data_IF_976721814869
#
_entry.id   IF_976721814869
#
_cell.length_a   1.000
_cell.length_b   1.000
_cell.length_c   1.000
_cell.angle_alpha   90.00
_cell.angle_beta   90.00
_cell.angle_gamma   90.00
#
_symmetry.space_group_name_H-M   'P 1'
#
loop_
_entity.id
_entity.type
_entity.pdbx_description
1 polymer ?
#
# COMPACT_ATOMS: atom_id res chain seq x y z
N UNK A 1 6.81 -27.98 0.11
CA UNK A 1 6.29 -26.82 -0.56
C UNK A 1 5.43 -26.90 -1.88
N UNK A 2 4.19 -27.71 -2.06
CA UNK A 2 3.39 -27.52 -3.18
C UNK A 2 2.01 -27.34 -2.61
N UNK A 3 1.38 -27.06 -1.65
CA UNK A 3 0.13 -26.79 -0.85
C UNK A 3 -0.41 -26.09 -1.18
N UNK A 4 0.40 -24.95 -0.73
CA UNK A 4 -0.78 -23.53 -0.92
C UNK A 4 -1.18 -23.18 -2.34
N UNK A 5 -0.70 -23.11 -3.36
CA UNK A 5 -1.42 -22.83 -4.68
C UNK A 5 -2.52 -23.44 -4.52
N UNK A 6 -3.02 -24.61 -4.28
CA UNK A 6 -4.29 -25.00 -3.84
C UNK A 6 -4.87 -24.09 -3.30
N UNK A 7 -4.97 -23.56 -2.02
CA UNK A 7 -5.63 -23.13 -1.37
C UNK A 7 -6.60 -21.90 -1.69
N UNK A 8 -6.36 -20.64 -2.90
CA UNK A 8 -7.15 -20.04 -3.33
C UNK A 8 -7.64 -20.71 -4.04
N UNK A 9 -6.95 -21.22 -5.33
CA UNK A 9 -7.67 -21.78 -6.60
C UNK A 9 -8.47 -22.64 -5.84
N UNK A 10 -9.14 -23.35 -5.07
CA UNK A 10 -10.14 -24.43 -4.31
C UNK A 10 -10.90 -23.16 -3.87
N UNK A 11 -10.43 -21.87 -3.17
CA UNK A 11 -11.85 -21.39 -2.79
C UNK A 11 -12.41 -20.26 -4.28
N UNK A 12 -11.18 -20.03 -4.87
CA UNK A 12 -11.81 -19.76 -6.41
C UNK A 12 -13.27 -20.82 -6.90
N UNK A 13 -13.08 -21.90 -7.06
CA UNK A 13 -13.55 -23.13 -7.87
C UNK A 13 -14.69 -22.93 -7.06
N UNK A 14 -14.84 -23.13 -4.92
CA UNK A 14 -15.86 -22.95 -4.02
C UNK A 14 -16.72 -21.92 -4.19
N UNK A 15 -16.23 -20.53 -4.96
CA UNK A 15 -17.17 -19.63 -5.02
C UNK A 15 -17.83 -19.38 -6.09
N UNK A 16 -16.99 -20.17 -7.19
CA UNK A 16 -18.03 -20.39 -8.54
C UNK A 16 -18.85 -21.22 -8.65
N UNK A 17 -18.87 -22.13 -7.89
CA UNK A 17 -19.87 -24.01 -7.84
C UNK A 17 -21.33 -23.73 -6.63
N UNK A 18 -20.96 -22.17 -5.65
CA UNK A 18 -21.83 -22.10 -4.66
C UNK A 18 -22.43 -20.77 -4.91
N UNK A 19 -23.27 -20.89 -5.57
CA UNK A 19 -24.47 -19.37 -5.47
C UNK A 19 -24.85 -19.09 -4.13
N UNK A 20 -23.97 -18.36 -3.46
CA UNK A 20 -24.04 -17.66 -2.47
C UNK A 20 -23.88 -16.19 -2.61
N UNK A 21 -24.99 -15.24 -3.72
CA UNK A 21 -25.65 -13.80 -3.36
C UNK A 21 -26.43 -13.59 -2.15
N UNK A 22 -25.85 -12.86 -0.96
CA UNK A 22 -26.43 -12.07 0.04
C UNK A 22 -26.91 -10.53 -0.25
N UNK A 23 -28.31 -10.77 -0.41
CA UNK A 23 -28.81 -9.54 -0.66
C UNK A 23 -28.69 -8.53 -0.18
N UNK A 24 -27.22 -8.00 0.69
CA UNK A 24 -27.48 -6.78 1.15
C UNK A 24 -26.38 -6.20 0.50
N UNK A 25 -26.05 -5.63 -0.83
CA UNK A 25 -24.75 -4.25 -1.17
C UNK A 25 -25.56 -3.26 -1.58
N UNK A 26 -26.11 -2.35 -1.66
CA UNK A 26 -26.03 -1.28 -2.49
C UNK A 26 -25.13 -0.67 -3.77
N UNK A 27 -25.30 -1.81 -4.95
CA UNK A 27 -25.01 -1.22 -6.16
C UNK A 27 -23.93 -0.49 -6.58
N UNK A 28 -22.88 -0.92 -6.79
CA UNK A 28 -21.91 -0.42 -7.59
C UNK A 28 -22.12 -1.33 -8.78
N UNK A 29 -23.13 -0.31 -10.11
CA UNK A 29 -23.23 -1.39 -10.90
C UNK A 29 -21.96 -2.44 -11.80
N UNK A 30 -22.79 -3.65 -12.75
CA UNK A 30 -21.30 -4.65 -12.66
C UNK A 30 -20.32 -4.27 -13.61
N UNK A 31 -20.31 -3.28 -14.25
CA UNK A 31 -19.28 -2.74 -15.44
C UNK A 31 -18.14 -2.14 -14.86
N UNK A 32 -18.58 -1.08 -13.72
CA UNK A 32 -17.23 -0.29 -12.62
C UNK A 32 -16.56 -1.20 -11.99
N UNK A 33 -17.35 -2.15 -11.30
CA UNK A 33 -16.44 -3.00 -10.19
C UNK A 33 -15.06 -3.28 -10.62
N UNK A 34 -14.28 -3.50 -11.93
CA UNK A 34 -13.08 -3.87 -12.48
C UNK A 34 -12.23 -2.70 -12.63
N UNK A 35 -12.89 -1.57 -13.21
CA UNK A 35 -12.03 -0.41 -13.59
C UNK A 35 -10.52 -0.18 -13.02
N UNK A 36 -9.66 0.49 -13.25
CA UNK A 36 -8.82 1.22 -12.38
C UNK A 36 -7.74 0.14 -11.86
N UNK A 37 -7.01 0.76 -10.52
CA UNK A 37 -6.03 -0.54 -10.45
C UNK A 37 -6.49 -0.70 -8.87
N UNK A 38 -6.21 -2.09 -8.18
CA UNK A 38 -6.38 -1.93 -6.54
C UNK A 38 -4.83 -1.94 -5.71
N UNK A 39 -4.71 -1.71 -5.10
CA UNK A 39 -3.55 -2.06 -4.39
C UNK A 39 -3.47 -2.35 -2.54
N UNK A 40 -3.16 -3.14 -2.35
CA UNK A 40 -3.16 -3.80 -0.69
C UNK A 40 -1.72 -3.21 0.27
N UNK A 41 -2.29 -2.63 0.96
CA UNK A 41 -1.22 -1.37 1.60
C UNK A 41 -1.70 -1.95 2.86
N UNK A 42 -0.21 -1.17 4.22
CA UNK A 42 -1.04 -1.14 5.02
C UNK A 42 -0.96 0.79 5.47
N UNK A 43 -2.26 1.20 6.00
CA UNK A 43 -2.58 2.25 6.42
C UNK A 43 -2.56 2.27 7.88
N UNK A 44 -2.03 3.29 8.21
CA UNK A 44 -3.33 3.73 10.01
C UNK A 44 -4.32 3.71 9.25
N UNK A 45 -5.56 3.58 11.16
CA UNK A 45 -6.58 3.30 11.07
C UNK A 45 -7.02 4.84 10.77
N UNK A 46 -7.96 5.04 10.38
CA UNK A 46 -8.62 6.24 10.16
C UNK A 46 -8.99 6.91 11.69
N UNK A 47 -8.60 8.51 11.85
CA UNK A 47 -8.44 9.22 13.03
C UNK A 47 -7.75 8.77 13.73
N UNK A 48 -6.61 7.42 13.56
CA UNK A 48 -6.00 7.59 14.76
C UNK A 48 -4.53 8.73 14.61
N UNK A 49 -3.49 9.13 15.95
CA UNK A 49 -3.04 10.23 16.15
C UNK A 49 -1.81 9.94 14.24
N UNK A 50 -1.49 9.07 13.93
CA UNK A 50 -0.59 8.60 13.15
C UNK A 50 -1.19 8.37 11.81
N UNK A 51 -2.49 8.20 11.62
CA UNK A 51 -3.40 8.70 10.14
C UNK A 51 -3.32 10.39 9.90
N UNK A 52 -3.60 10.69 11.09
CA UNK A 52 -3.56 12.68 11.03
C UNK A 52 -2.68 12.99 10.57
N UNK A 53 -1.89 12.93 11.74
CA UNK A 53 -0.09 13.38 11.18
C UNK A 53 0.11 13.20 9.30
N UNK A 54 -0.25 11.63 9.00
CA UNK A 54 0.35 11.65 8.17
C UNK A 54 -0.80 12.12 6.94
N UNK A 55 -2.10 12.19 6.87
CA UNK A 55 -2.67 13.12 5.70
C UNK A 55 -2.15 14.18 5.75
N UNK A 56 -2.12 15.32 7.52
CA UNK A 56 -1.83 16.26 7.53
C UNK A 56 -0.58 16.77 6.55
N UNK A 57 0.74 16.00 6.99
CA UNK A 57 1.76 15.83 6.39
C UNK A 57 1.64 16.21 4.35
N UNK A 58 1.13 15.15 3.96
CA UNK A 58 0.64 14.99 2.68
C UNK A 58 -0.32 15.85 2.05
N UNK A 59 -0.90 16.63 3.13
CA UNK A 59 -2.00 17.62 2.04
C UNK A 59 -2.82 16.92 1.81
N UNK A 60 -3.72 15.30 2.15
CA UNK A 60 -4.31 15.21 1.75
C UNK A 60 -5.24 13.66 2.45
N UNK A 61 -6.15 13.36 2.87
CA UNK A 61 -6.88 12.12 3.55
C UNK A 61 -6.90 11.19 2.55
N UNK A 62 -6.78 10.09 2.56
CA UNK A 62 -6.66 9.26 1.54
C UNK A 62 -8.24 8.28 1.81
N UNK A 63 -9.12 8.56 3.11
CA UNK A 63 -9.60 7.42 3.66
C UNK A 63 -10.97 8.27 2.67
N UNK A 64 -11.31 9.95 3.31
CA UNK A 64 -12.46 10.33 2.82
C UNK A 64 -12.06 11.46 1.48
N UNK A 65 -10.55 11.58 1.14
CA UNK A 65 -10.54 12.59 -0.20
C UNK A 65 -10.24 13.85 0.24
N UNK A 66 -10.76 14.24 1.81
CA UNK A 66 -10.39 15.73 1.92
C UNK A 66 -8.54 16.02 1.69
N UNK A 67 -8.94 17.14 1.19
CA UNK A 67 -7.71 18.03 0.77
C UNK A 67 -7.54 18.66 2.57
N UNK A 68 -6.19 18.82 2.86
CA UNK A 68 -5.81 19.35 4.11
C UNK A 68 -4.31 20.25 3.67
N UNK A 69 -4.74 21.27 4.88
CA UNK A 69 -3.79 21.91 5.44
C UNK A 69 -2.25 21.77 5.47
N UNK A 70 -1.15 21.90 5.08
CA UNK A 70 -0.28 20.78 5.45
C UNK A 70 0.79 21.73 6.50
N UNK A 71 1.35 21.29 7.13
CA UNK A 71 2.12 22.38 8.36
C UNK A 71 3.27 23.27 7.39
N UNK A 72 3.67 24.67 8.12
CA UNK A 72 4.19 25.16 7.83
C UNK A 72 5.55 24.83 8.33
N UNK A 73 6.30 24.87 7.28
CA UNK A 73 7.93 24.66 7.84
C UNK A 73 9.30 26.15 7.76
N UNK A 74 9.75 26.82 8.64
CA UNK A 74 10.41 27.69 8.34
C UNK A 74 11.44 27.15 7.38
N UNK A 75 11.58 28.11 6.72
CA UNK A 75 12.71 28.13 5.56
C UNK A 75 12.34 27.45 4.20
N UNK A 76 10.97 26.29 3.94
CA UNK A 76 10.68 26.10 3.03
C UNK A 76 9.26 26.49 2.68
N UNK A 77 8.72 26.61 1.67
CA UNK A 77 7.52 27.55 0.82
C UNK A 77 6.89 26.31 0.67
N UNK A 78 5.64 26.39 1.29
CA UNK A 78 4.58 26.10 1.23
C UNK A 78 4.09 25.29 -0.76
N UNK A 79 4.50 26.07 -1.59
CA UNK A 79 4.95 25.39 -2.48
C UNK A 79 5.05 24.19 -2.88
N UNK A 80 6.71 24.62 -2.43
CA UNK A 80 7.47 23.49 -2.27
C UNK A 80 7.55 22.33 -1.99
N UNK A 81 6.97 22.89 -0.53
CA UNK A 81 6.57 21.12 0.53
C UNK A 81 5.31 20.24 0.04
N UNK A 82 4.62 21.33 -0.81
CA UNK A 82 3.38 20.28 -1.63
C UNK A 82 4.00 19.65 -3.29
N UNK A 83 4.88 20.06 -3.93
CA UNK A 83 5.57 19.90 -4.46
C UNK A 83 6.47 18.47 -4.32
N UNK A 84 7.29 18.48 -2.99
CA UNK A 84 8.09 17.15 -2.17
C UNK A 84 7.25 16.19 -1.77
N UNK A 85 5.63 16.96 -1.81
CA UNK A 85 4.46 15.72 -1.22
C UNK A 85 3.94 15.09 -2.06
N UNK A 86 3.82 15.55 -3.35
CA UNK A 86 2.82 15.61 -4.67
C UNK A 86 2.99 14.04 -4.87
N UNK A 87 3.67 13.22 -5.07
CA UNK A 87 3.43 11.52 -5.68
C UNK A 87 3.33 11.16 -4.51
N UNK A 88 3.36 10.94 -3.17
CA UNK A 88 3.46 10.49 -1.87
C UNK A 88 2.17 10.66 -1.71
N UNK A 89 1.05 12.20 -2.09
CA UNK A 89 0.00 11.94 -1.79
C UNK A 89 -1.29 12.10 -2.69
N UNK A 90 -0.87 11.57 -4.21
CA UNK A 90 -1.44 10.79 -4.89
C UNK A 90 -1.60 9.60 -4.56
N UNK A 91 -0.40 8.47 -3.60
CA UNK A 91 -1.33 7.38 -3.10
C UNK A 91 -1.53 7.01 -2.00
N UNK A 92 -1.80 8.33 -1.03
CA UNK A 92 -1.90 8.42 0.55
C UNK A 92 -1.24 7.80 1.23
N UNK A 93 -1.55 8.09 2.44
CA UNK A 93 -0.19 7.74 3.81
C UNK A 93 -0.12 5.93 4.06
N UNK A 94 0.50 5.73 3.59
CA UNK A 94 0.48 3.77 3.01
C UNK A 94 2.00 3.47 3.32
N UNK A 95 2.12 1.97 3.53
CA UNK A 95 3.19 1.10 3.23
C UNK A 95 2.48 0.32 2.10
N UNK A 96 3.07 -0.07 1.31
CA UNK A 96 3.12 -0.92 -0.08
C UNK A 96 2.84 -2.54 0.54
N UNK A 97 1.64 -3.29 0.90
CA UNK A 97 2.05 -4.94 0.61
C UNK A 97 2.15 -5.39 -0.11
N UNK A 98 0.85 -5.61 -0.97
CA UNK A 98 1.06 -5.73 -2.49
C UNK A 98 0.94 -4.18 -3.51
N UNK A 99 1.55 -3.85 -4.59
CA UNK A 99 1.71 -2.79 -5.71
C UNK A 99 0.58 -2.98 -6.31
N UNK A 100 0.28 -1.85 -6.86
CA UNK A 100 -1.47 -1.53 -8.00
C UNK A 100 -1.55 -2.54 -9.06
N UNK A 101 -2.82 -3.08 -8.83
CA UNK A 101 -2.58 -4.53 -10.55
C UNK A 101 -4.04 -3.67 -10.56
N UNK A 102 -4.11 -4.15 -11.83
CA UNK A 102 -5.86 -4.39 -12.46
C UNK A 102 -6.54 -5.86 -11.96
N UNK A 103 -7.84 -5.60 -11.66
CA UNK A 103 -8.12 -7.33 -11.94
C UNK A 103 -8.53 -8.16 -13.16
N UNK A 104 -7.92 -8.99 -12.98
CA UNK A 104 -7.64 -9.96 -13.53
C UNK A 104 -9.40 -10.34 -14.47
N UNK A 105 -9.63 -10.87 -15.82
CA UNK A 105 -10.77 -11.48 -16.42
C UNK A 105 -11.14 -12.55 -15.53
N UNK A 106 -12.54 -12.07 -15.26
CA UNK A 106 -13.80 -13.67 -14.56
C UNK A 106 -13.51 -13.38 -13.52
N UNK A 107 -12.49 -12.55 -12.33
CA UNK A 107 -12.68 -12.20 -11.16
C UNK A 107 -13.69 -10.78 -10.68
N UNK A 108 -13.62 -10.28 -9.41
CA UNK A 108 -14.77 -9.21 -8.73
C UNK A 108 -14.31 -8.83 -8.02
N UNK A 109 -14.32 -7.33 -7.83
CA UNK A 109 -14.05 -6.63 -6.03
C UNK A 109 -14.51 -7.51 -4.89
N UNK A 110 -15.90 -8.09 -5.27
CA UNK A 110 -16.40 -8.72 -4.08
C UNK A 110 -15.58 -10.02 -4.24
N UNK A 111 -14.92 -11.10 -4.85
CA UNK A 111 -14.29 -12.05 -4.73
C UNK A 111 -13.14 -11.19 -4.24
N UNK A 112 -12.06 -10.32 -4.71
CA UNK A 112 -11.15 -9.99 -3.85
C UNK A 112 -11.07 -9.73 -2.55
N UNK A 113 -12.41 -9.18 -1.96
CA UNK A 113 -12.03 -8.60 -0.65
C UNK A 113 -12.71 -9.77 0.05
N UNK A 114 -13.65 -11.26 -0.15
CA UNK A 114 -13.79 -12.11 0.32
C UNK A 114 -12.23 -13.11 0.35
N UNK A 115 -11.73 -13.17 -0.59
CA UNK A 115 -10.21 -13.48 -0.17
C UNK A 115 -9.27 -12.80 0.39
N UNK A 116 -9.16 -11.17 0.46
CA UNK A 116 -8.42 -10.55 1.55
C UNK A 116 -8.90 -10.92 2.94
N UNK A 117 -10.28 -10.99 3.28
CA UNK A 117 -10.98 -10.93 4.74
C UNK A 117 -10.57 -12.56 5.16
N UNK A 118 -10.56 -13.73 4.07
CA UNK A 118 -9.84 -15.00 4.70
C UNK A 118 -8.30 -15.31 4.91
N UNK A 119 -7.68 -14.46 3.83
CA UNK A 119 -6.33 -14.36 4.35
C UNK A 119 -5.67 -13.63 5.24
N UNK A 120 -6.53 -12.34 5.66
CA UNK A 120 -6.68 -11.75 6.98
C UNK A 120 -6.57 -12.53 8.55
N UNK A 121 -7.87 -12.88 8.12
CA UNK A 121 -8.40 -13.90 9.87
C UNK A 121 -7.34 -14.91 10.33
N UNK A 122 -6.23 -15.47 9.03
CA UNK A 122 -5.42 -16.48 9.62
C UNK A 122 -4.03 -15.28 10.52
N UNK A 123 -3.88 -14.41 10.25
CA UNK A 123 -2.64 -13.68 10.49
C UNK A 123 -3.09 -12.94 12.10
N UNK A 124 -1.92 -13.05 12.95
CA UNK A 124 -2.37 -12.58 14.50
C UNK A 124 -1.54 -10.96 13.84
N UNK A 125 -2.47 -10.11 15.02
CA UNK A 125 -1.97 -8.92 14.89
C UNK A 125 -0.47 -8.52 15.63
N UNK A 126 0.40 -7.70 15.50
CA UNK A 126 1.75 -7.27 15.71
C UNK A 126 1.81 -6.17 15.97
N UNK A 127 3.30 -5.71 16.59
CA UNK A 127 3.52 -4.37 16.58
C UNK A 127 4.95 -4.34 15.60
N UNK A 128 4.81 -2.58 14.86
CA UNK A 128 5.82 -2.35 14.91
C UNK A 128 6.70 -1.47 16.01
N UNK A 129 7.58 -0.68 15.40
CA UNK A 129 8.29 0.33 15.97
C UNK A 129 9.09 1.58 14.38
N UNK A 130 8.16 2.66 14.02
CA UNK A 130 9.14 3.52 13.20
C UNK A 130 9.94 4.76 13.24
N UNK A 131 10.89 4.87 12.30
CA UNK A 131 11.79 5.46 12.66
C UNK A 131 11.80 6.52 11.33
N UNK A 132 12.17 8.15 11.21
CA UNK A 132 12.22 9.15 9.92
C UNK A 132 13.41 8.29 9.44
N UNK A 133 13.98 8.25 8.25
CA UNK A 133 14.90 7.61 7.68
C UNK A 133 14.97 7.65 6.05
N UNK A 134 15.82 8.08 5.86
CA UNK A 134 16.10 7.80 3.95
C UNK A 134 16.28 6.52 3.02
N UNK A 135 15.25 6.60 1.69
CA UNK A 135 15.38 5.84 0.70
C UNK A 135 15.61 5.57 -0.31
N UNK A 136 17.11 5.97 -0.69
CA UNK A 136 17.92 6.61 -1.71
C UNK A 136 18.27 8.49 -1.52
N UNK A 137 17.12 9.59 -1.85
CA UNK A 137 17.05 10.29 -1.87
C UNK A 137 15.47 10.99 -1.37
N UNK A 138 14.89 10.12 -0.80
CA UNK A 138 13.40 11.12 -0.25
C UNK A 138 13.38 9.84 0.79
N UNK A 139 12.64 11.12 1.92
CA UNK A 139 12.15 10.74 3.35
C UNK A 139 11.25 9.62 3.30
N UNK A 140 11.10 8.53 4.27
CA UNK A 140 10.03 7.67 4.63
C UNK A 140 9.82 7.59 6.12
N UNK A 141 8.85 7.05 6.93
CA UNK A 141 8.92 6.73 7.82
C UNK A 141 9.08 5.11 7.42
N UNK A 142 10.08 4.18 8.20
CA UNK A 142 10.26 3.05 7.92
C UNK A 142 10.70 2.25 9.54
N UNK A 143 10.97 1.23 9.41
CA UNK A 143 11.08 -0.05 10.76
C UNK A 143 12.75 0.10 11.27
N UNK A 144 12.29 0.62 12.68
CA UNK A 144 13.08 0.82 13.17
C UNK A 144 14.91 -0.10 13.40
N UNK A 145 13.89 -1.40 13.31
CA UNK A 145 14.82 -2.85 13.10
C UNK A 145 13.76 -3.86 12.50
N UNK A 146 14.26 -4.71 11.81
CA UNK A 146 13.96 -5.62 10.95
C UNK A 146 12.65 -6.81 11.78
N UNK A 147 11.73 -6.21 11.21
CA UNK A 147 10.46 -6.99 12.15
C UNK A 147 10.00 -8.62 10.48
N UNK A 148 9.96 -9.57 11.16
CA UNK A 148 9.85 -10.91 10.24
C UNK A 148 8.05 -11.09 10.31
N UNK A 149 7.32 -10.20 10.94
CA UNK A 149 5.81 -10.76 10.83
C UNK A 149 5.48 -9.60 10.01
N UNK A 150 6.05 -8.36 9.19
CA UNK A 150 5.78 -7.61 8.20
C UNK A 150 6.36 -8.00 6.91
N UNK A 151 7.47 -8.49 7.08
CA UNK A 151 8.13 -9.12 6.10
C UNK A 151 7.27 -9.90 5.20
N UNK A 152 6.52 -11.07 6.24
CA UNK A 152 5.70 -12.52 6.14
C UNK A 152 4.45 -11.49 5.49
N UNK A 153 3.48 -11.24 6.57
CA UNK A 153 2.14 -10.18 5.67
C UNK A 153 2.41 -9.59 4.29
N UNK A 154 3.15 -9.09 4.03
CA UNK A 154 3.67 -8.68 2.49
C UNK A 154 4.04 -9.71 1.49
N UNK A 155 4.44 -10.74 1.77
CA UNK A 155 4.92 -12.55 1.59
C UNK A 155 3.73 -12.90 0.83
N UNK A 156 3.05 -12.93 1.65
CA UNK A 156 1.38 -13.78 1.90
C UNK A 156 0.83 -12.74 1.70
N UNK A 157 0.16 -11.46 1.18
CA UNK A 157 -0.24 -10.24 0.29
C UNK A 157 -0.04 -10.75 -1.34
N UNK A 158 1.19 -10.80 -1.66
CA UNK A 158 1.93 -10.96 -2.84
C UNK A 158 1.27 -12.85 -3.45
N UNK A 159 1.76 -13.78 -2.68
CA UNK A 159 1.21 -14.66 -2.87
C UNK A 159 -0.38 -15.14 -3.13
N UNK A 160 -1.08 -14.47 -2.50
CA UNK A 160 -2.23 -15.40 -1.87
C UNK A 160 -3.43 -14.59 -2.78
N UNK A 161 -3.34 -13.04 -3.44
CA UNK A 161 -4.04 -12.08 -3.71
C UNK A 161 -3.28 -12.47 -5.58
N UNK A 162 -2.00 -13.01 -5.92
CA UNK A 162 -1.51 -13.10 -6.78
C UNK A 162 -2.75 -13.72 -8.55
N UNK A 163 -3.41 -14.38 -7.93
CA UNK A 163 -4.75 -15.28 -8.61
C UNK A 163 -5.59 -14.24 -9.33
N UNK A 164 -5.62 -12.69 -8.41
CA UNK A 164 -6.66 -11.26 -9.05
C UNK A 164 -5.50 -10.56 -9.49
N UNK A 165 -4.34 -10.77 -9.83
CA UNK A 165 -4.05 -9.86 -10.63
C UNK A 165 -3.97 -10.27 -12.40
N UNK A 166 -4.33 -9.35 -12.90
CA UNK A 166 -3.94 -9.34 -14.62
C UNK A 166 -2.52 -9.16 -14.90
N UNK A 167 -2.18 -9.81 -15.82
CA UNK A 167 -0.60 -10.30 -16.06
C UNK A 167 -0.33 -8.54 -16.52
N UNK A 168 1.22 -8.21 -16.72
CA UNK A 168 1.60 -7.05 -17.51
C UNK A 168 1.18 -7.44 -18.99
N UNK A 169 1.54 -6.21 -19.49
CA UNK A 169 1.57 -6.12 -21.21
C UNK A 169 3.36 -5.71 -20.96
N UNK A 170 3.58 -6.44 -22.27
CA UNK A 170 5.21 -6.17 -23.01
C UNK A 170 5.69 -4.62 -22.53
N UNK A 171 5.07 -3.59 -22.86
CA UNK A 171 5.04 -2.46 -22.85
C UNK A 171 5.18 -2.05 -21.10
N UNK A 172 4.36 -2.56 -19.99
CA UNK A 172 4.16 -2.24 -18.74
C UNK A 172 5.96 -2.79 -18.53
N UNK A 173 6.34 -4.25 -18.75
CA UNK A 173 7.38 -5.17 -18.63
C UNK A 173 8.56 -3.93 -18.69
N UNK A 174 8.35 -3.74 -20.25
CA UNK A 174 9.25 -3.01 -20.90
C UNK A 174 9.78 -1.59 -19.81
N UNK A 175 8.48 -0.51 -19.65
CA UNK A 175 8.93 0.74 -19.01
C UNK A 175 9.84 0.23 -17.65
N UNK A 176 8.86 -0.89 -16.60
CA UNK A 176 9.80 -1.08 -15.61
C UNK A 176 10.98 -1.32 -15.68
N UNK A 177 11.62 -2.32 -16.97
CA UNK A 177 12.67 -2.94 -17.06
C UNK A 177 14.00 -2.27 -17.37
N UNK A 178 13.34 -0.66 -17.85
CA UNK A 178 14.16 0.63 -18.60
C UNK A 178 14.77 1.51 -16.97
N UNK A 179 14.26 0.97 -15.98
CA UNK A 179 14.45 1.51 -14.42
C UNK A 179 16.54 0.88 -14.36
N UNK A 180 16.51 0.16 -14.63
CA UNK A 180 18.10 -0.63 -14.41
C UNK A 180 16.93 -2.08 -13.45
N UNK A 181 17.17 -3.07 -13.34
CA UNK A 181 16.52 -4.07 -12.74
C UNK A 181 18.01 -4.99 -12.41
N UNK A 182 17.97 -5.93 -11.22
CA UNK A 182 18.76 -6.77 -10.88
C UNK A 182 18.00 -8.46 -11.68
N UNK A 183 18.94 -9.44 -11.32
CA UNK A 183 18.40 -10.07 -12.29
C UNK A 183 17.06 -10.96 -11.56
N UNK A 184 17.29 -10.67 -9.88
CA UNK A 184 16.37 -10.99 -8.88
C UNK A 184 15.02 -10.26 -9.09
N UNK A 185 14.90 -8.86 -9.27
CA UNK A 185 14.40 -7.98 -9.54
C UNK A 185 13.47 -8.39 -10.64
N UNK A 186 14.24 -8.58 -11.81
CA UNK A 186 13.63 -8.65 -12.70
C UNK A 186 12.27 -10.62 -13.06
N UNK A 187 13.22 -11.18 -12.22
CA UNK A 187 12.62 -12.58 -12.14
C UNK A 187 11.09 -12.12 -11.20
N UNK A 188 11.46 -11.48 -10.58
CA UNK A 188 9.92 -10.92 -9.10
C UNK A 188 8.93 -10.05 -10.04
N UNK A 189 9.73 -9.56 -10.97
CA UNK A 189 8.16 -8.84 -12.28
C UNK A 189 7.73 -9.63 -12.98
N UNK A 190 8.64 -10.56 -13.31
CA UNK A 190 7.39 -11.44 -14.45
C UNK A 190 6.51 -12.24 -13.47
N UNK A 191 7.38 -12.97 -12.60
CA UNK A 191 6.10 -13.54 -12.08
C UNK A 191 5.21 -12.99 -10.86
N UNK A 192 5.68 -11.96 -10.34
CA UNK A 192 4.78 -11.15 -9.41
C UNK A 192 4.25 -9.69 -10.22
N UNK A 193 4.81 -9.15 -10.81
CA UNK A 193 4.17 -7.91 -11.57
C UNK A 193 4.77 -6.84 -11.39
N UNK A 194 5.62 -6.92 -9.67
CA UNK A 194 6.69 -5.85 -9.74
C UNK A 194 8.20 -6.49 -8.81
N UNK A 195 9.23 -5.81 -8.72
CA UNK A 195 10.25 -5.95 -8.61
C UNK A 195 10.48 -6.21 -7.15
N UNK A 196 10.18 -5.54 -6.28
CA UNK A 196 10.56 -5.19 -5.20
C UNK A 196 9.35 -5.91 -4.19
N UNK A 197 9.41 -7.38 -4.42
CA UNK A 197 8.99 -7.91 -3.05
C UNK A 197 9.74 -9.27 -2.50
N UNK A 198 9.35 -10.14 -1.79
CA UNK A 198 10.09 -10.99 -0.83
C UNK A 198 11.51 -10.28 -0.68
N UNK A 199 12.76 -10.60 -0.41
CA UNK A 199 13.78 -10.49 -0.11
C UNK A 199 14.28 -8.85 -0.34
N UNK A 200 13.31 -8.31 -1.66
CA UNK A 200 13.40 -7.24 -2.51
C UNK A 200 12.63 -6.04 -1.23
N UNK A 201 11.51 -6.76 -0.74
CA UNK A 201 11.19 -5.98 -0.12
C UNK A 201 11.50 -4.90 1.10
N UNK A 202 11.53 -3.81 1.43
CA UNK A 202 11.37 -2.69 2.51
C UNK A 202 10.17 -1.56 2.87
N UNK A 203 9.90 -2.43 4.07
CA UNK A 203 8.67 -1.86 5.01
C UNK A 203 8.90 0.14 4.58
N UNK A 204 8.07 0.77 4.33
CA UNK A 204 7.83 2.17 3.94
C UNK A 204 7.08 2.77 3.84
N UNK A 205 6.52 4.23 4.68
CA UNK A 205 6.03 5.20 4.57
C UNK A 205 6.28 6.21 4.04
N UNK A 206 6.27 6.62 2.34
CA UNK A 206 7.51 7.67 1.85
C UNK A 206 6.08 9.22 2.27
N UNK A 207 7.14 10.03 2.88
CA UNK A 207 6.97 10.97 2.81
C UNK A 207 7.16 12.67 1.78
N UNK A 208 8.18 12.46 1.34
CA UNK A 208 8.44 12.88 0.27
C UNK A 208 8.97 12.22 -0.70
N UNK A 209 9.28 13.07 -1.88
CA UNK A 209 9.90 13.13 -3.28
C UNK A 209 11.37 12.70 -3.14
N UNK A 210 12.03 13.22 -4.06
CA UNK A 210 13.73 13.12 -4.19
C UNK A 210 14.08 14.97 -3.91
N UNK A 211 14.77 15.34 -2.96
CA UNK A 211 15.49 15.86 -2.58
C UNK A 211 17.20 16.32 -2.96
N UNK A 212 17.74 16.80 -3.50
CA UNK A 212 18.91 17.22 -4.04
C UNK A 212 19.57 17.72 -3.34
N UNK A 213 18.86 19.34 -2.95
CA UNK A 213 19.79 20.19 -1.92
C UNK A 213 20.24 19.44 -0.53
N UNK A 214 21.44 18.99 0.03
CA UNK A 214 21.67 19.05 1.28
C UNK A 214 21.06 19.82 2.54
N UNK A 215 21.12 21.19 2.38
CA UNK A 215 20.22 22.29 3.18
C UNK A 215 18.97 22.07 3.51
N UNK A 216 18.50 21.62 2.09
CA UNK A 216 16.72 21.25 2.21
C UNK A 216 16.63 20.28 2.85
N UNK A 217 17.28 18.88 2.47
CA UNK A 217 17.31 17.74 3.48
C UNK A 217 17.15 18.16 4.75
N UNK A 218 17.87 18.30 5.22
CA UNK A 218 18.22 19.19 7.03
C UNK A 218 17.15 19.85 7.28
N UNK A 219 16.81 20.52 6.77
CA UNK A 219 15.19 21.24 6.96
C UNK A 219 14.05 20.55 7.43
N UNK A 220 13.95 19.63 6.06
CA UNK A 220 12.88 18.68 5.51
C UNK A 220 13.17 17.36 7.09
N UNK A 221 14.08 17.00 7.29
CA UNK A 221 14.32 15.92 8.49
C UNK A 221 13.64 16.25 9.62
N UNK A 222 14.31 17.45 9.73
CA UNK A 222 14.03 18.09 11.60
C UNK A 222 12.16 18.14 11.33
N UNK A 223 11.82 18.96 10.04
CA UNK A 223 10.27 19.00 10.22
C UNK A 223 9.94 17.73 10.36
N UNK A 224 10.17 16.72 9.77
CA UNK A 224 9.44 15.68 9.71
C UNK A 224 9.77 14.67 11.49
N UNK A 225 10.50 14.75 11.55
CA UNK A 225 10.73 14.65 13.38
C UNK A 225 10.22 15.08 14.29
N UNK A 226 10.18 16.58 13.89
CA UNK A 226 9.16 17.08 14.99
C UNK A 226 7.42 16.40 15.09
N UNK A 227 7.13 16.47 13.48
CA UNK A 227 5.73 16.39 13.40
C UNK A 227 5.73 14.68 13.52
N UNK A 228 6.23 13.89 13.51
CA UNK A 228 6.05 12.73 14.18
C UNK A 228 6.47 12.66 15.44
N UNK A 229 6.68 13.40 16.13
CA UNK A 229 7.60 12.89 17.13
C UNK A 229 6.92 12.04 18.20
N UNK A 230 5.60 12.59 18.32
CA UNK A 230 4.78 11.52 19.28
C UNK A 230 4.41 10.34 19.06
N UNK A 231 4.29 9.98 17.65
CA UNK A 231 3.30 8.65 17.13
C UNK A 231 5.26 7.67 16.96
N UNK A 232 6.17 8.36 16.93
CA UNK A 232 7.99 7.67 17.07
C UNK A 232 7.81 7.42 18.00
N UNK A 233 7.78 7.55 19.56
CA UNK A 233 7.77 7.24 20.58
C UNK A 233 7.31 6.15 20.72
N UNK A 234 5.97 5.61 19.97
CA UNK A 234 5.00 4.75 20.55
C UNK A 234 5.50 3.41 19.14
N UNK A 235 4.89 2.12 20.06
CA UNK A 235 4.70 0.86 18.85
C UNK A 235 3.42 1.08 18.31
N UNK A 236 3.67 1.11 17.06
CA UNK A 236 2.26 0.74 16.22
C UNK A 236 1.63 -0.40 15.96
N UNK A 237 0.67 -1.06 16.09
CA UNK A 237 -0.14 -1.44 15.92
C UNK A 237 -0.44 -2.02 14.67
N UNK A 238 0.10 -3.19 13.98
CA UNK A 238 -0.61 -3.65 12.46
C UNK A 238 -2.19 -4.50 12.77
N UNK A 239 -2.93 -3.91 12.38
CA UNK A 239 -4.20 -4.67 12.76
C UNK A 239 -4.99 -4.85 11.59
N UNK A 240 -4.72 -4.06 10.21
CA UNK A 240 -5.21 -4.44 9.16
C UNK A 240 -4.50 -4.27 7.85
N UNK A 241 -5.07 -5.43 7.15
CA UNK A 241 -4.27 -5.12 5.55
C UNK A 241 -5.70 -3.72 5.04
N UNK A 242 -5.31 -2.60 3.84
CA UNK A 242 -5.84 -2.28 3.43
C UNK A 242 -6.13 -2.30 2.03
N UNK A 243 -7.57 -2.13 1.09
CA UNK A 243 -7.48 -2.41 0.01
C UNK A 243 -7.76 -0.43 -0.75
N UNK A 244 -6.94 -0.22 -1.58
CA UNK A 244 -6.91 1.11 -1.87
C UNK A 244 -7.63 0.74 -3.59
N UNK A 245 -8.24 1.56 -4.19
CA UNK A 245 -8.44 1.70 -5.55
C UNK A 245 -8.02 3.44 -6.18
N UNK A 246 -7.60 2.94 -7.24
CA UNK A 246 -7.62 4.49 -8.22
C UNK A 246 -8.11 3.53 -9.52
N UNK A 247 -9.49 4.74 -9.67
CA UNK A 247 -10.00 4.99 -10.69
C UNK A 247 -9.26 4.78 -12.38
N UNK A 248 -8.51 6.02 -12.41
CA UNK A 248 -7.92 5.49 -13.61
C UNK A 248 -6.34 6.34 -13.14
N UNK A 249 -5.05 6.16 -14.14
CA UNK A 249 -4.23 6.14 -13.69
C UNK A 249 -3.87 8.16 -13.35
N UNK A 250 -4.75 8.92 -13.69
CA UNK A 250 -4.34 10.35 -13.08
C UNK A 250 -5.23 10.57 -11.79
N UNK A 251 -6.37 9.69 -11.24
CA UNK A 251 -7.03 9.69 -10.40
C UNK A 251 -6.17 9.24 -8.87
N UNK A 252 -6.13 9.89 -8.07
CA UNK A 252 -5.32 9.59 -6.42
C UNK A 252 -5.97 8.28 -6.02
N UNK A 253 -5.38 7.60 -5.43
CA UNK A 253 -5.87 6.31 -4.87
C UNK A 253 -6.90 6.84 -3.70
N UNK A 254 -7.76 5.62 -3.28
CA UNK A 254 -8.59 6.02 -1.99
C UNK A 254 -8.71 4.82 -1.28
N UNK A 255 -8.98 4.68 -0.17
CA UNK A 255 -8.88 3.57 0.87
C UNK A 255 -10.48 2.73 0.79
N UNK A 256 -10.52 1.86 -0.21
CA UNK A 256 -12.09 1.66 -0.33
C UNK A 256 -12.55 0.33 0.95
N UNK A 257 -11.55 0.02 1.54
CA UNK A 257 -11.98 -1.55 2.81
C UNK A 257 -10.53 -1.71 3.45
N UNK A 258 -10.68 -2.09 4.99
CA UNK A 258 -9.63 -2.85 5.74
C UNK A 258 -10.13 -3.79 6.28
N UNK A 259 -9.68 -4.79 6.21
CA UNK A 259 -9.38 -5.79 6.53
C UNK A 259 -8.90 -6.46 7.88
N UNK A 260 -9.65 -7.00 8.72
CA UNK A 260 -8.98 -6.94 10.31
C UNK A 260 -8.08 -8.21 10.13
N UNK A 261 -6.77 -8.17 10.99
CA UNK A 261 -6.00 -9.25 11.66
C UNK A 261 -6.29 -10.48 12.59
N UNK A 262 -6.32 -11.47 12.22
CA UNK A 262 -6.54 -12.28 14.08
C UNK A 262 -8.17 -12.28 14.20
N UNK A 263 -8.96 -12.81 12.95
CA UNK A 263 -10.30 -12.80 13.51
C UNK A 263 -11.24 -13.91 13.92
N UNK A 264 -9.95 -15.02 13.86
CA UNK A 264 -9.74 -16.48 14.52
C UNK A 264 -9.48 -16.80 15.76
#
# INVERSE_FOLDING_TARGET
MRDNNYRVLRLFLELQMGNILSKDEKTIGPNNDRSGRFAIYYAPTPFSELHSLGSTWLGRDSATGKIIEQPSISGIASERLSELTKRARHYGFHATLKPPFQLKHGTSLTLLKHALRRVCEDISPFYIKLDVSTLGKFFALMLSKPNPKIQSLAEIMVREIDAFKEPLTKEELAIRRSKGLTPSQDENLIKWGYPYVFSEFRFHMTLTGKIQLSKEQAIIHDAIQRHFSKSLKKRIKIEYACLFHQTNRQAPFFLVDQFKLGLK
#
